data_IF_138455074753
#
_entry.id   IF_138455074753
#
_cell.length_a   1.000
_cell.length_b   1.000
_cell.length_c   1.000
_cell.angle_alpha   90.00
_cell.angle_beta   90.00
_cell.angle_gamma   90.00
#
_symmetry.space_group_name_H-M   'P 1'
#
loop_
_entity.id
_entity.type
_entity.pdbx_description
1 polymer ?
#
# COMPACT_ATOMS: atom_id res chain seq x y z
N UNK A 1 2.49 2.88 -6.22
CA UNK A 1 3.48 2.61 -7.36
C UNK A 1 3.33 3.28 -9.00
N UNK A 2 2.46 3.65 -9.26
CA UNK A 2 2.54 4.51 -10.38
C UNK A 2 2.66 5.51 -10.04
N UNK A 3 2.41 6.36 -9.14
CA UNK A 3 3.04 7.73 -8.73
C UNK A 3 4.80 7.64 -8.58
N UNK A 4 5.16 6.81 -8.07
CA UNK A 4 6.82 6.68 -8.18
C UNK A 4 7.29 6.33 -8.83
N UNK A 5 6.67 6.09 -9.93
CA UNK A 5 7.65 5.63 -11.23
C UNK A 5 6.58 6.49 -11.99
N UNK A 6 6.11 7.79 -12.19
CA UNK A 6 5.96 9.01 -12.79
C UNK A 6 6.67 9.96 -11.59
N UNK A 7 7.57 9.73 -10.67
CA UNK A 7 8.90 10.50 -10.07
C UNK A 7 10.12 10.25 -10.79
N UNK A 8 10.28 8.54 -10.61
CA UNK A 8 11.57 8.13 -11.56
C UNK A 8 12.00 8.54 -12.57
N UNK A 9 12.98 9.14 -13.05
CA UNK A 9 13.60 9.64 -14.23
C UNK A 9 14.39 8.48 -15.05
N UNK A 10 15.14 8.74 -16.17
CA UNK A 10 15.54 7.92 -16.95
C UNK A 10 16.75 7.94 -16.20
N UNK A 11 17.55 9.04 -15.93
CA UNK A 11 19.46 9.13 -15.12
C UNK A 11 18.56 8.26 -13.85
N UNK A 12 18.03 8.06 -12.98
CA UNK A 12 18.26 7.99 -11.95
C UNK A 12 17.62 6.51 -11.59
N UNK A 13 16.79 5.92 -12.98
CA UNK A 13 16.30 4.38 -13.07
C UNK A 13 17.54 4.03 -14.34
N UNK A 14 18.63 4.44 -14.79
CA UNK A 14 20.10 3.80 -15.26
C UNK A 14 21.08 4.11 -14.27
N UNK A 15 21.41 4.62 -13.14
CA UNK A 15 22.56 5.23 -12.52
C UNK A 15 23.03 3.76 -11.63
N UNK A 16 22.40 2.98 -11.40
CA UNK A 16 22.84 1.72 -10.86
C UNK A 16 23.61 0.75 -11.75
N UNK A 17 24.85 -0.10 -11.62
CA UNK A 17 25.34 -0.62 -12.72
C UNK A 17 25.03 -2.04 -12.64
N UNK A 18 24.81 -2.42 -11.43
CA UNK A 18 23.76 -4.08 -11.38
C UNK A 18 21.99 -3.62 -12.03
N UNK A 19 22.09 -3.82 -13.27
CA UNK A 19 21.04 -3.16 -13.58
C UNK A 19 19.71 -4.07 -13.68
N UNK A 20 20.00 -5.21 -14.02
CA UNK A 20 19.41 -6.69 -13.35
C UNK A 20 18.64 -6.88 -12.21
N UNK A 21 20.02 -6.26 -11.26
CA UNK A 21 19.13 -6.63 -10.12
C UNK A 21 18.09 -5.30 -9.33
N UNK A 22 18.89 -4.42 -9.88
CA UNK A 22 18.10 -2.92 -9.73
C UNK A 22 16.62 -3.02 -10.03
N UNK A 23 16.46 -3.06 -11.33
CA UNK A 23 15.24 -2.95 -11.79
C UNK A 23 14.46 -3.90 -10.92
N UNK A 24 14.91 -5.19 -10.55
CA UNK A 24 13.41 -5.84 -10.00
C UNK A 24 13.32 -5.95 -8.24
N UNK A 25 15.02 -5.49 -7.65
CA UNK A 25 14.36 -4.95 -6.40
C UNK A 25 14.02 -3.58 -6.11
N UNK A 26 14.13 -2.65 -7.43
CA UNK A 26 13.78 -1.16 -7.18
C UNK A 26 11.72 -1.34 -7.20
N UNK A 27 11.43 -2.55 -8.65
CA UNK A 27 10.22 -2.97 -8.40
C UNK A 27 9.53 -3.26 -6.79
N UNK A 28 10.50 -4.25 -6.25
CA UNK A 28 9.76 -4.69 -5.48
C UNK A 28 9.51 -3.60 -4.00
N UNK A 29 10.61 -2.67 -3.89
CA UNK A 29 10.45 -1.36 -3.04
C UNK A 29 9.53 -0.93 -3.05
N UNK A 30 9.43 -0.63 -4.68
CA UNK A 30 7.95 0.40 -4.81
C UNK A 30 6.38 -0.03 -4.53
N UNK A 31 6.67 -1.69 -4.59
CA UNK A 31 5.51 -2.50 -4.28
C UNK A 31 5.59 -2.73 -2.57
N UNK A 32 6.53 -2.94 -1.99
CA UNK A 32 6.29 -2.75 -0.02
C UNK A 32 5.93 -1.23 -0.44
N UNK A 33 6.55 -0.15 -0.59
CA UNK A 33 6.21 1.31 0.35
C UNK A 33 4.82 1.17 -0.13
N UNK A 34 4.05 0.95 -1.28
CA UNK A 34 2.40 1.00 -2.03
C UNK A 34 1.97 -0.12 -0.65
N UNK A 35 2.44 -0.54 -0.91
CA UNK A 35 1.98 -1.93 0.54
C UNK A 35 1.54 -1.28 1.84
N UNK A 36 2.74 -0.48 2.75
CA UNK A 36 2.67 -0.02 3.93
C UNK A 36 1.28 1.35 3.53
N UNK A 37 1.60 2.25 2.56
CA UNK A 37 0.27 2.90 2.55
C UNK A 37 -0.43 2.36 2.58
N UNK A 38 -1.29 1.78 1.62
CA UNK A 38 -2.35 1.04 1.51
C UNK A 38 -2.76 0.10 2.71
N UNK A 39 -1.88 -0.05 3.57
CA UNK A 39 -1.99 -0.99 4.92
C UNK A 39 -2.69 -0.09 5.45
N UNK A 40 -2.44 1.01 5.82
CA UNK A 40 -3.28 2.82 6.68
C UNK A 40 -4.66 2.37 6.94
N UNK A 41 -5.41 1.81 5.75
CA UNK A 41 -6.33 1.93 5.24
C UNK A 41 -7.71 0.98 6.30
N UNK A 42 -6.43 0.01 6.50
CA UNK A 42 -7.11 -1.68 6.96
C UNK A 42 -7.30 -1.13 8.69
N UNK A 43 -7.00 0.37 9.09
CA UNK A 43 -6.82 0.68 10.38
C UNK A 43 -5.88 -0.68 11.46
N UNK A 44 -6.29 -1.02 12.58
CA UNK A 44 -5.37 -2.12 13.71
C UNK A 44 -4.94 -3.16 12.90
N UNK A 45 -6.14 -3.68 11.48
CA UNK A 45 -5.77 -4.77 11.13
C UNK A 45 -4.60 -4.34 9.76
N UNK A 46 -4.61 -4.03 9.93
CA UNK A 46 -3.49 -2.95 8.86
C UNK A 46 -1.72 -2.55 9.70
N UNK A 47 -1.72 -1.58 10.06
CA UNK A 47 -0.84 -1.25 11.20
C UNK A 47 -1.71 -0.91 12.82
N UNK A 48 -1.11 -1.07 13.96
CA UNK A 48 -1.44 -0.79 15.43
C UNK A 48 -1.67 0.57 15.42
N UNK A 49 -0.68 1.36 14.96
CA UNK A 49 -0.46 2.87 14.69
C UNK A 49 -0.60 3.27 13.47
N UNK A 50 -1.15 4.86 12.92
CA UNK A 50 -1.25 5.02 11.59
C UNK A 50 0.34 5.96 11.37
N UNK A 51 1.24 5.04 11.47
CA UNK A 51 2.49 5.80 10.34
C UNK A 51 2.37 6.59 9.20
N UNK A 52 3.18 7.93 9.34
CA UNK A 52 3.36 8.59 7.89
C UNK A 52 3.82 8.76 7.15
N UNK A 53 4.20 7.40 6.20
CA UNK A 53 5.36 6.97 5.41
C UNK A 53 4.81 8.00 4.15
N UNK A 54 6.21 8.06 3.41
CA UNK A 54 6.80 9.55 2.41
C UNK A 54 7.12 9.02 1.38
N UNK A 55 7.07 9.67 0.51
CA UNK A 55 8.72 9.55 -0.77
C UNK A 55 9.49 9.60 -0.25
N UNK A 56 10.09 10.80 0.73
CA UNK A 56 11.48 10.42 1.16
C UNK A 56 11.79 9.53 1.66
N UNK A 57 10.87 8.55 2.46
CA UNK A 57 11.56 6.96 2.93
C UNK A 57 12.06 6.04 1.72
N UNK A 58 11.02 5.88 0.02
CA UNK A 58 11.20 5.52 -0.72
C UNK A 58 12.59 6.21 -1.69
N UNK A 59 12.54 7.15 -1.32
CA UNK A 59 13.86 7.53 -2.06
C UNK A 59 15.43 7.24 -1.77
N UNK A 60 15.26 7.67 -0.50
CA UNK A 60 16.12 7.08 0.57
C UNK A 60 16.44 5.90 0.15
N UNK A 61 15.70 4.69 0.50
CA UNK A 61 15.92 3.45 -0.03
C UNK A 61 16.01 3.31 -0.95
N UNK A 62 16.12 3.84 -2.27
CA UNK A 62 16.25 3.62 -3.45
C UNK A 62 17.73 3.67 -3.76
N UNK A 63 18.32 4.93 -2.81
CA UNK A 63 19.83 5.37 -2.95
C UNK A 63 20.45 4.23 -2.03
N UNK A 64 19.97 4.01 -0.83
CA UNK A 64 20.73 3.01 -0.67
C UNK A 64 20.79 1.47 -1.40
N UNK A 65 19.50 1.27 -2.18
CA UNK A 65 19.52 0.09 -2.78
C UNK A 65 20.78 0.21 -4.12
N UNK A 66 20.87 1.15 -4.57
CA UNK A 66 21.70 1.73 -6.18
C UNK A 66 23.33 1.36 -5.00
N UNK A 67 23.37 2.01 -4.21
CA UNK A 67 24.89 2.08 -3.28
C UNK A 67 25.26 0.82 -2.83
N UNK A 68 24.81 -0.07 -2.21
CA UNK A 68 24.81 -1.52 -1.87
C UNK A 68 25.11 -2.42 -3.19
N UNK A 69 23.91 -2.08 -4.31
CA UNK A 69 24.03 -3.33 -5.62
C UNK A 69 24.79 -2.62 -6.14
N UNK A 70 25.57 -1.50 -6.36
CA UNK A 70 27.51 -1.09 -7.14
C UNK A 70 28.56 -1.16 -5.88
N UNK A 71 28.23 -1.58 -4.63
CA UNK A 71 30.03 -1.45 -3.80
C UNK A 71 29.70 -3.01 -3.88
N UNK A 72 29.01 -4.25 -3.84
CA UNK A 72 29.04 -5.74 -3.40
C UNK A 72 28.71 -6.48 -4.60
N UNK A 73 29.68 -7.32 -5.19
CA UNK A 73 29.47 -8.60 -6.24
C UNK A 73 28.16 -9.27 -5.65
N UNK A 74 27.97 -9.80 -4.40
CA UNK A 74 27.17 -10.54 -4.50
C UNK A 74 25.99 -9.80 -3.51
N UNK A 75 24.41 -9.36 -3.67
CA UNK A 75 23.73 -8.97 -3.01
C UNK A 75 23.62 -9.01 -1.70
N UNK A 76 23.84 -8.03 -1.10
CA UNK A 76 23.53 -8.45 0.30
C UNK A 76 22.14 -7.76 0.65
N UNK A 77 20.99 -8.74 0.85
CA UNK A 77 20.16 -9.15 1.17
C UNK A 77 19.42 -8.67 2.67
N UNK A 78 20.81 -9.16 3.89
CA UNK A 78 20.25 -8.84 5.11
C UNK A 78 20.92 -7.48 5.28
N UNK A 79 21.70 -6.72 4.78
CA UNK A 79 22.03 -5.80 4.91
C UNK A 79 20.79 -4.49 4.50
N UNK A 80 20.59 -4.72 2.86
CA UNK A 80 19.21 -4.22 2.74
C UNK A 80 18.02 -4.27 3.38
N UNK A 81 17.51 -5.26 3.72
CA UNK A 81 16.43 -5.42 4.33
C UNK A 81 16.45 -4.62 5.84
N UNK A 82 17.34 -4.75 6.62
CA UNK A 82 17.87 -4.25 8.00
C UNK A 82 17.57 -2.86 7.90
N UNK A 83 18.35 -2.23 6.79
CA UNK A 83 18.28 -0.77 6.56
C UNK A 83 17.05 -0.06 6.12
N UNK A 84 16.47 -0.58 5.30
CA UNK A 84 15.26 -0.58 4.55
C UNK A 84 13.88 -0.40 5.52
N UNK A 85 13.88 -1.68 6.62
CA UNK A 85 12.65 -1.95 7.34
C UNK A 85 13.13 -1.73 8.51
N UNK A 86 14.24 -1.67 9.11
CA UNK A 86 14.68 -1.21 10.73
C UNK A 86 15.13 0.18 10.69
N UNK A 87 16.10 0.47 10.04
CA UNK A 87 16.85 1.50 9.79
C UNK A 87 15.60 2.86 9.11
N UNK A 88 15.43 2.77 8.38
CA UNK A 88 14.40 3.69 7.51
C UNK A 88 13.36 3.98 7.96
N UNK A 89 12.49 2.80 7.65
CA UNK A 89 11.25 2.84 7.95
C UNK A 89 10.76 2.61 8.80
N UNK A 90 11.78 2.01 10.02
CA UNK A 90 11.18 1.55 11.08
C UNK A 90 11.90 2.75 12.04
N UNK A 91 12.53 3.74 11.70
CA UNK A 91 12.75 5.15 12.45
C UNK A 91 11.68 5.80 13.09
N UNK A 92 10.78 5.76 12.38
CA UNK A 92 9.03 5.96 11.96
C UNK A 92 7.82 4.91 13.25
N UNK A 93 8.48 3.90 13.11
CA UNK A 93 7.54 2.99 13.75
C UNK A 93 7.79 2.55 15.23
N UNK A 94 7.16 3.45 16.25
CA UNK A 94 7.09 2.66 17.79
C UNK A 94 6.18 1.15 18.03
N UNK A 95 5.61 0.70 17.35
CA UNK A 95 5.36 -0.93 17.79
C UNK A 95 6.18 -1.87 17.23
N UNK A 96 6.34 -2.64 18.10
CA UNK A 96 7.04 -4.04 18.21
C UNK A 96 6.67 -5.29 16.92
N UNK A 97 5.29 -4.82 16.86
CA UNK A 97 4.14 -5.66 16.13
C UNK A 97 4.56 -5.24 14.94
N UNK A 98 3.95 -4.02 14.51
CA UNK A 98 4.58 -3.13 13.30
C UNK A 98 5.79 -3.44 12.77
N UNK A 99 6.65 -3.22 13.53
CA UNK A 99 8.20 -3.16 12.97
C UNK A 99 7.92 -4.36 12.53
N UNK A 100 7.47 -5.86 13.08
CA UNK A 100 7.65 -7.11 12.67
C UNK A 100 6.77 -7.04 11.67
N UNK A 101 6.11 -6.70 10.84
CA UNK A 101 4.63 -6.43 9.46
C UNK A 101 5.85 -5.76 8.53
N UNK A 102 6.52 -5.02 9.14
CA UNK A 102 7.29 -4.52 7.93
C UNK A 102 8.73 -5.04 7.41
N UNK A 103 9.57 -6.07 8.87
CA UNK A 103 10.66 -6.87 8.29
C UNK A 103 9.53 -8.47 7.71
N UNK A 104 9.09 -8.31 7.59
CA UNK A 104 8.20 -9.53 6.99
C UNK A 104 7.95 -9.70 5.48
N UNK A 105 7.57 -8.83 5.08
CA UNK A 105 6.89 -8.06 3.60
C UNK A 105 8.67 -7.99 3.30
N UNK A 106 9.47 -7.73 3.54
CA UNK A 106 10.39 -7.29 2.89
C UNK A 106 11.77 -8.55 3.31
N UNK A 107 11.72 -9.09 4.11
CA UNK A 107 11.99 -10.66 3.75
C UNK A 107 10.96 -11.59 2.71
N UNK A 108 9.66 -11.20 2.28
CA UNK A 108 9.32 -11.55 1.22
C UNK A 108 9.94 -11.30 0.21
N UNK A 109 10.20 -9.88 -0.12
CA UNK A 109 10.59 -9.19 -0.99
C UNK A 109 11.91 -9.44 -1.46
N UNK A 110 12.79 -9.32 -0.41
CA UNK A 110 14.16 -9.28 -0.63
C UNK A 110 14.64 -10.07 -0.23
N UNK A 111 14.52 -11.09 -1.62
CA UNK A 111 15.38 -12.64 -0.65
C UNK A 111 16.13 -13.59 -2.93
N UNK A 112 16.74 -13.98 -2.35
CA UNK A 112 17.25 -14.52 -3.67
C UNK A 112 16.44 -14.89 -4.98
N UNK A 113 15.63 -15.72 -4.74
CA UNK A 113 14.45 -15.88 -6.08
C UNK A 113 14.26 -15.00 -6.41
N UNK A 114 13.87 -13.87 -6.16
CA UNK A 114 13.63 -12.51 -6.70
C UNK A 114 14.39 -12.09 -7.77
N UNK A 115 15.31 -12.31 -7.68
CA UNK A 115 16.21 -12.55 -9.23
C UNK A 115 16.34 -13.47 -9.91
N UNK A 116 15.93 -14.53 -9.35
CA UNK A 116 16.12 -15.48 -10.31
C UNK A 116 14.67 -16.04 -11.35
N UNK A 117 14.21 -16.07 -10.28
CA UNK A 117 12.37 -16.60 -10.55
C UNK A 117 11.81 -15.47 -11.55
N UNK A 118 11.55 -15.74 -12.85
CA UNK A 118 10.77 -14.87 -13.89
C UNK A 118 9.06 -14.98 -13.20
N UNK A 119 9.03 -13.43 -13.38
CA UNK A 119 7.36 -13.06 -12.87
C UNK A 119 7.38 -13.54 -10.90
N UNK A 120 8.63 -12.97 -10.98
CA UNK A 120 8.22 -13.44 -9.03
C UNK A 120 7.06 -12.72 -8.31
N UNK A 121 6.30 -13.38 -7.63
CA UNK A 121 4.80 -13.09 -7.21
C UNK A 121 5.16 -12.53 -5.61
N UNK A 122 4.77 -11.13 -6.08
CA UNK A 122 4.48 -9.99 -4.98
C UNK A 122 3.35 -10.04 -3.95
N UNK A 123 2.35 -10.72 -4.07
CA UNK A 123 1.41 -11.19 -3.46
C UNK A 123 0.87 -12.94 -3.92
N UNK A 124 -0.35 -13.21 -3.07
CA UNK A 124 -0.80 -14.52 -3.15
C UNK A 124 -1.69 -14.54 -4.89
N UNK A 125 -1.72 -13.44 -5.46
CA UNK A 125 -2.90 -12.86 -6.39
C UNK A 125 -1.28 -12.62 -7.51
N UNK A 126 -1.32 -13.56 -8.82
CA UNK A 126 -0.59 -13.92 -9.40
C UNK A 126 -0.28 -12.28 -10.36
N UNK A 127 -1.47 -11.18 -10.12
CA UNK A 127 -1.20 -10.14 -11.19
C UNK A 127 -0.03 -9.59 -10.37
N UNK A 128 -0.40 -9.05 -9.22
CA UNK A 128 1.24 -8.59 -8.21
C UNK A 128 2.43 -9.58 -8.64
N UNK A 129 3.47 -9.19 -9.67
CA UNK A 129 5.13 -10.08 -9.78
C UNK A 129 5.53 -8.62 -10.27
N UNK A 130 6.77 -9.18 -10.05
CA UNK A 130 8.11 -8.60 -10.38
C UNK A 130 7.90 -8.69 -12.07
N UNK A 131 7.79 -7.75 -12.93
CA UNK A 131 8.06 -7.80 -14.18
C UNK A 131 9.11 -8.63 -14.91
N UNK A 132 9.35 -8.45 -15.55
CA UNK A 132 10.85 -8.46 -16.98
C UNK A 132 11.35 -7.84 -16.94
N UNK A 133 12.71 -7.31 -17.39
CA UNK A 133 13.91 -6.51 -17.07
C UNK A 133 13.70 -5.81 -18.89
N UNK A 134 13.85 -4.38 -18.74
CA UNK A 134 12.99 -3.65 -19.57
C UNK A 134 13.50 -2.29 -19.51
N UNK A 135 12.99 -1.27 -20.40
CA UNK A 135 12.95 0.04 -20.20
C UNK A 135 11.87 0.42 -18.56
N UNK A 136 11.98 1.57 -18.11
CA UNK A 136 11.83 2.67 -17.35
C UNK A 136 9.87 2.99 -18.00
N UNK A 137 9.99 2.60 -19.36
CA UNK A 137 8.63 2.89 -19.51
C UNK A 137 7.68 1.51 -19.79
N UNK A 138 8.27 0.33 -20.11
CA UNK A 138 8.02 -1.26 -19.64
C UNK A 138 7.50 -1.03 -18.60
N UNK A 139 8.14 -0.69 -17.20
CA UNK A 139 7.69 -0.70 -15.82
C UNK A 139 6.91 -0.49 -15.88
N UNK A 140 6.20 1.19 -16.22
CA UNK A 140 5.46 1.65 -16.38
C UNK A 140 4.06 1.49 -16.70
N UNK A 141 3.94 0.98 -18.10
CA UNK A 141 3.18 0.14 -18.82
C UNK A 141 2.83 -1.45 -18.11
N UNK A 142 3.21 -1.95 -17.59
CA UNK A 142 3.61 -3.14 -16.61
C UNK A 142 2.42 -2.12 -15.14
N UNK A 143 2.92 -1.28 -14.66
CA UNK A 143 1.92 -1.14 -13.46
C UNK A 143 0.76 -1.07 -14.23
N UNK A 144 0.39 -0.40 -14.98
CA UNK A 144 -1.04 0.18 -15.99
C UNK A 144 -1.69 -1.33 -15.99
N UNK A 145 -1.33 -2.06 -16.32
CA UNK A 145 -1.90 -3.24 -16.37
C UNK A 145 -2.55 -4.12 -14.91
N UNK A 146 -1.81 -3.37 -13.73
CA UNK A 146 -2.67 -3.86 -12.58
C UNK A 146 -4.10 -3.02 -12.40
N UNK A 147 -4.87 -4.14 -11.50
CA UNK A 147 -6.31 -3.66 -11.27
C UNK A 147 -6.26 -2.13 -10.64
N UNK A 148 -7.62 -1.34 -10.89
CA UNK A 148 -7.67 -0.23 -10.39
C UNK A 148 -8.06 -0.20 -9.43
N UNK A 149 -9.10 -1.34 -9.20
CA UNK A 149 -9.33 -1.32 -7.31
C UNK A 149 -8.51 -2.89 -7.18
N UNK A 150 -7.59 -2.34 -6.02
CA UNK A 150 -6.59 -3.73 -5.09
C UNK A 150 -7.93 -4.44 -4.41
N UNK A 151 -7.40 -5.77 -4.41
CA UNK A 151 -7.89 -6.56 -3.29
C UNK A 151 -7.22 -6.56 -2.18
N UNK A 152 -7.86 -7.13 -1.14
CA UNK A 152 -7.16 -6.98 0.09
C UNK A 152 -5.80 -8.01 0.25
N UNK A 153 -5.71 -9.01 -0.65
CA UNK A 153 -5.04 -10.27 -0.73
C UNK A 153 -3.99 -9.81 -1.33
N UNK A 154 -3.59 -8.46 -2.23
CA UNK A 154 -2.86 -7.87 -2.45
C UNK A 154 -1.69 -7.08 -2.00
N UNK A 155 -2.36 -6.50 -0.63
CA UNK A 155 -1.15 -6.46 0.72
C UNK A 155 -1.22 -7.19 1.86
N UNK A 156 -1.54 -8.39 1.43
CA UNK A 156 -1.27 -9.58 2.27
C UNK A 156 -2.51 -9.49 3.32
N UNK A 157 -3.39 -9.20 3.37
CA UNK A 157 -4.76 -8.49 4.28
C UNK A 157 -5.71 -9.74 3.45
N UNK A 158 -6.55 -9.98 4.78
CA UNK A 158 -8.03 -11.31 4.46
C UNK A 158 -8.74 -10.34 4.22
N UNK A 159 -9.94 -10.63 2.98
CA UNK A 159 -11.00 -10.25 2.62
C UNK A 159 -11.89 -9.46 3.46
N UNK A 160 -11.66 -9.88 5.10
CA UNK A 160 -12.63 -9.40 6.14
C UNK A 160 -12.02 -8.31 6.80
N UNK A 161 -10.43 -8.01 6.24
CA UNK A 161 -10.45 -6.32 6.53
C UNK A 161 -10.82 -5.21 5.84
N UNK A 162 -11.05 -5.48 4.72
CA UNK A 162 -12.17 -4.32 3.28
C UNK A 162 -13.25 -4.54 3.89
N UNK A 163 -14.13 -5.49 3.98
CA UNK A 163 -15.30 -5.09 4.95
C UNK A 163 -15.16 -4.23 6.35
N UNK A 164 -14.22 -4.82 7.09
CA UNK A 164 -13.87 -3.88 8.60
C UNK A 164 -14.27 -2.85 8.27
N UNK A 165 -12.82 -2.43 7.25
CA UNK A 165 -12.71 -1.15 6.83
C UNK A 165 -13.75 -0.25 6.09
N UNK A 166 -14.67 -0.80 4.88
CA UNK A 166 -15.94 -0.39 4.09
C UNK A 166 -17.02 -0.10 5.71
N UNK A 167 -17.02 -1.08 6.67
CA UNK A 167 -18.17 -0.76 7.59
C UNK A 167 -17.93 0.77 8.21
N UNK A 168 -16.32 0.83 8.32
CA UNK A 168 -15.77 1.31 9.87
C UNK A 168 -16.08 3.12 8.86
N UNK A 169 -15.81 3.12 7.54
CA UNK A 169 -15.82 4.19 6.39
C UNK A 169 -17.31 4.68 6.35
N UNK A 170 -18.39 4.08 6.13
CA UNK A 170 -19.62 3.94 6.22
C UNK A 170 -20.22 4.82 7.45
N UNK A 171 -19.49 3.98 8.47
CA UNK A 171 -20.57 4.25 10.11
C UNK A 171 -19.76 6.04 10.28
N UNK A 172 -18.28 6.20 10.00
CA UNK A 172 -18.19 7.87 9.59
C UNK A 172 -18.57 8.55 9.14
N UNK A 173 -19.39 8.21 7.65
CA UNK A 173 -19.82 8.96 6.69
C UNK A 173 -21.49 9.37 7.37
N UNK A 174 -22.05 8.31 7.47
CA UNK A 174 -23.39 8.17 8.09
C UNK A 174 -23.35 9.30 9.37
N UNK A 175 -22.17 8.92 10.30
CA UNK A 175 -22.00 9.77 11.72
C UNK A 175 -21.86 11.87 11.15
N UNK A 176 -20.83 11.87 9.95
CA UNK A 176 -21.13 13.19 9.25
C UNK A 176 -22.30 13.89 8.91
N UNK A 177 -23.03 13.31 8.01
CA UNK A 177 -24.01 13.25 7.70
C UNK A 177 -25.16 13.81 9.20
N UNK A 178 -24.99 13.18 9.60
CA UNK A 178 -25.94 13.30 11.12
C UNK A 178 -25.23 14.49 11.85
N UNK A 179 -24.07 14.72 11.69
CA UNK A 179 -23.23 15.79 12.65
C UNK A 179 -23.90 17.36 12.11
N UNK A 180 -23.99 17.08 10.64
CA UNK A 180 -23.80 18.46 9.79
C UNK A 180 -25.48 19.28 10.09
N UNK A 181 -26.56 18.14 10.95
CA UNK A 181 -27.93 18.63 10.84
C UNK A 181 -27.83 19.17 12.16
N UNK A 182 -27.05 19.46 13.19
CA UNK A 182 -27.29 20.17 14.95
C UNK A 182 -26.61 21.58 14.47
N UNK A 183 -26.55 22.28 12.89
CA UNK A 183 -26.28 23.64 13.26
C UNK A 183 -27.02 24.83 12.78
N UNK A 184 -28.39 24.48 12.75
CA UNK A 184 -29.20 25.65 12.21
C UNK A 184 -30.51 25.28 13.08
N UNK A 185 -30.15 26.33 14.40
CA UNK A 185 -31.41 26.97 14.81
C UNK A 185 -32.80 26.27 15.41
N UNK A 186 -33.11 26.24 16.25
CA UNK A 186 -34.66 26.29 16.85
C UNK A 186 -35.17 24.90 17.61
N UNK A 187 -35.78 24.98 18.58
CA UNK A 187 -35.67 23.33 19.36
C UNK A 187 -37.25 23.41 19.19
N UNK A 188 -36.84 21.78 18.47
CA UNK A 188 -38.46 21.18 18.26
C UNK A 188 -37.63 19.75 17.80
N UNK A 189 -38.32 18.64 19.13
CA UNK A 189 -38.83 17.64 19.30
C UNK A 189 -37.42 16.29 18.05
N UNK A 190 -36.35 15.52 18.56
CA UNK A 190 -35.82 14.44 18.04
C UNK A 190 -35.89 13.53 17.53
N UNK A 191 -37.23 13.15 17.25
CA UNK A 191 -38.05 12.16 16.51
C UNK A 191 -37.67 12.38 14.98
N UNK A 192 -37.98 13.67 14.28
CA UNK A 192 -37.24 13.56 13.00
C UNK A 192 -36.09 13.19 12.58
N UNK A 193 -35.25 13.26 13.37
CA UNK A 193 -34.24 13.07 13.02
C UNK A 193 -33.01 11.71 12.65
N UNK A 194 -33.81 10.56 13.44
CA UNK A 194 -34.07 9.01 13.81
C UNK A 194 -34.78 8.92 12.14
N UNK A 195 -35.82 8.89 12.04
CA UNK A 195 -37.10 8.55 11.20
C UNK A 195 -35.93 8.93 9.73
N UNK A 196 -35.33 10.53 9.65
CA UNK A 196 -34.54 10.89 8.44
C UNK A 196 -33.42 9.88 8.18
N UNK A 197 -32.83 9.49 9.13
CA UNK A 197 -31.37 8.34 9.08
C UNK A 197 -31.96 7.05 8.28
N UNK A 198 -33.09 6.77 9.48
CA UNK A 198 -33.85 5.39 8.78
C UNK A 198 -34.16 5.55 7.56
N UNK A 199 -34.40 6.39 6.86
CA UNK A 199 -34.85 7.13 5.21
C UNK A 199 -33.66 7.45 5.10
N UNK A 200 -32.86 7.50 4.94
CA UNK A 200 -31.46 7.62 3.98
C UNK A 200 -30.72 5.93 4.08
N UNK A 201 -30.38 5.23 4.84
CA UNK A 201 -30.23 4.09 5.43
C UNK A 201 -31.05 3.00 4.29
N UNK A 202 -32.41 3.60 4.46
CA UNK A 202 -33.21 2.47 3.91
C UNK A 202 -33.21 3.02 2.06
N UNK A 203 -32.99 4.19 1.79
CA UNK A 203 -32.52 4.40 0.31
C UNK A 203 -31.27 3.74 -0.14
N UNK A 204 -30.19 4.00 0.71
CA UNK A 204 -28.83 3.59 0.54
C UNK A 204 -28.68 1.62 0.56
N UNK A 205 -29.62 1.33 1.21
CA UNK A 205 -29.97 -0.34 1.01
C UNK A 205 -30.82 -0.92 0.01
N UNK A 206 -31.77 -0.28 -0.81
CA UNK A 206 -32.24 -0.52 -1.96
C UNK A 206 -31.65 -0.07 -2.89
N UNK A 207 -30.50 1.09 -3.08
CA UNK A 207 -29.32 1.09 -4.29
C UNK A 207 -28.43 0.04 -4.24
N UNK A 208 -28.00 -0.70 -2.88
CA UNK A 208 -27.11 -1.46 -2.68
C UNK A 208 -27.50 -2.80 -3.02
N UNK A 209 -28.66 -3.26 -2.92
CA UNK A 209 -29.61 -4.57 -3.57
C UNK A 209 -29.63 -4.41 -4.96
N UNK A 210 -30.22 -2.95 -5.27
CA UNK A 210 -30.22 -2.88 -6.86
C UNK A 210 -28.81 -3.04 -7.81
N UNK A 211 -27.86 -2.74 -7.18
CA UNK A 211 -26.54 -3.43 -7.63
C UNK A 211 -26.22 -4.59 -7.77
N UNK A 212 -26.50 -5.52 -7.18
CA UNK A 212 -26.54 -7.04 -7.39
C UNK A 212 -27.72 -8.00 -8.40
N UNK A 213 -28.40 -7.65 -8.87
CA UNK A 213 -29.20 -7.67 -9.90
C UNK A 213 -28.54 -7.05 -11.30
#
# INVERSE_FOLDING_TARGET
>A
MMRLYAATTEESFYLCKSQEKYQKLHFALAYFHSVLLERRKFGTLGLNIPYDFNDTDFEVSNDLLTTYLDEYEETPFDALKFLISEANYGGRVTDEIDRRVLAAYLNQFYCPPILSVPNYELSTLTAYHVPDDGTLQTHREFIKTLPTTDRPEAFGQHANADIAFQLSDSRLLLQTIAGLQGGGGGGGSGAGAEELVLNICQDLLLQMLLWKG
#
